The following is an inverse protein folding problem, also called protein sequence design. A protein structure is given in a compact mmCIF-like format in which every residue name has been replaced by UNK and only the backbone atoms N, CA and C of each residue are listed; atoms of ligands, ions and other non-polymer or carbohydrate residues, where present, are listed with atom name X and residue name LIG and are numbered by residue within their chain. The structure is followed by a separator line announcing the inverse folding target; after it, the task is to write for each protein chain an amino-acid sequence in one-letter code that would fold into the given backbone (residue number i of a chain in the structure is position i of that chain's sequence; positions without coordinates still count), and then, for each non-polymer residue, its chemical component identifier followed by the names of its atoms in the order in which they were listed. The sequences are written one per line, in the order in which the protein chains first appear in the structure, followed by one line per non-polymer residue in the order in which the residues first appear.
data_IF_691985885370
#
_entry.id   IF_691985885370
#
_cell.length_a   1.000
_cell.length_b   1.000
_cell.length_c   1.000
_cell.angle_alpha   90.00
_cell.angle_beta   90.00
_cell.angle_gamma   90.00
#
_symmetry.space_group_name_H-M   'P 1'
#
loop_
_entity.id
_entity.type
_entity.pdbx_description
1 polymer ?
#
# COMPACT_ATOMS: atom_id res chain seq x y z
N UNK A 1 -15.96 46.39 62.74
CA UNK A 1 -15.71 45.78 61.60
C UNK A 1 -14.63 44.47 61.86
N UNK A 2 -15.05 43.21 62.30
CA UNK A 2 -15.32 42.13 61.78
C UNK A 2 -14.09 42.15 60.26
N UNK A 3 -13.49 41.63 60.34
CA UNK A 3 -12.95 40.09 60.32
C UNK A 3 -12.38 39.51 59.10
N UNK A 4 -11.07 39.31 58.39
CA UNK A 4 -10.53 38.09 57.97
C UNK A 4 -10.40 37.97 55.94
N UNK A 5 -9.53 37.74 55.77
CA UNK A 5 -9.08 37.14 54.54
C UNK A 5 -9.03 35.51 55.03
N UNK A 6 -9.83 34.49 54.52
CA UNK A 6 -9.16 33.19 54.73
C UNK A 6 -9.62 31.90 53.99
N UNK A 7 -8.94 31.74 53.41
CA UNK A 7 -9.17 30.41 52.85
C UNK A 7 -9.74 30.40 50.83
N UNK A 8 -9.24 29.80 50.04
CA UNK A 8 -8.73 28.53 49.56
C UNK A 8 -9.26 28.23 49.27
N UNK A 9 -9.09 27.84 47.60
CA UNK A 9 -9.70 26.95 47.00
C UNK A 9 -8.92 26.75 45.32
N UNK A 10 -7.76 25.94 45.58
CA UNK A 10 -7.35 25.95 44.39
C UNK A 10 -8.36 24.98 43.44
N UNK A 11 -8.63 25.03 42.55
CA UNK A 11 -9.64 24.10 41.23
C UNK A 11 -8.42 23.54 41.06
N UNK A 12 -8.01 21.94 41.35
CA UNK A 12 -7.58 20.90 40.68
C UNK A 12 -8.50 20.45 39.67
N UNK A 13 -8.84 20.88 38.33
CA UNK A 13 -9.46 19.97 37.15
C UNK A 13 -8.60 18.56 37.17
N UNK A 14 -8.56 17.80 37.86
CA UNK A 14 -8.77 16.41 37.45
C UNK A 14 -9.75 15.54 37.09
N UNK A 15 -9.11 15.69 35.59
CA UNK A 15 -10.15 14.76 34.42
C UNK A 15 -9.27 13.38 34.92
N UNK A 16 -9.57 12.61 35.69
CA UNK A 16 -9.30 11.39 35.68
C UNK A 16 -9.95 10.57 34.18
N UNK A 17 -9.03 10.02 33.95
CA UNK A 17 -9.58 8.81 32.58
C UNK A 17 -10.54 8.56 32.49
N UNK A 18 -10.13 9.20 30.90
CA UNK A 18 -10.35 8.29 29.24
C UNK A 18 -9.34 7.88 29.21
N UNK A 19 -8.63 6.54 29.89
CA UNK A 19 -8.43 5.89 28.65
C UNK A 19 -9.00 5.35 28.04
N UNK A 20 -8.94 5.99 26.58
CA UNK A 20 -9.42 5.59 25.41
C UNK A 20 -8.36 4.96 24.52
N UNK A 21 -8.52 3.52 24.53
CA UNK A 21 -7.83 3.14 23.73
C UNK A 21 -7.24 3.79 22.52
N UNK A 22 -6.01 3.74 22.56
CA UNK A 22 -5.38 4.15 21.44
C UNK A 22 -5.32 3.10 20.60
N UNK A 23 -5.80 3.37 19.78
CA UNK A 23 -6.19 2.68 18.19
C UNK A 23 -4.65 1.80 17.82
N UNK A 24 -4.48 0.76 17.80
CA UNK A 24 -2.80 0.28 17.90
C UNK A 24 -2.29 0.44 16.88
N UNK A 25 -1.20 1.00 16.81
CA UNK A 25 -0.03 2.30 15.45
C UNK A 25 0.21 0.84 14.46
N UNK A 26 -0.17 0.11 13.96
CA UNK A 26 0.09 -0.86 13.52
C UNK A 26 -0.02 -0.72 11.47
N UNK A 27 -0.95 0.06 11.31
CA UNK A 27 -1.42 0.52 9.82
C UNK A 27 -0.03 1.98 9.31
N UNK A 28 0.39 2.74 10.37
CA UNK A 28 1.42 3.63 10.53
C UNK A 28 2.55 3.29 10.08
N UNK A 29 3.07 2.04 10.42
CA UNK A 29 3.97 1.06 10.57
C UNK A 29 4.51 0.52 9.09
N UNK A 30 3.52 0.27 8.56
CA UNK A 30 3.64 -0.77 7.18
C UNK A 30 4.20 0.58 6.41
N UNK A 31 3.52 1.39 6.34
CA UNK A 31 3.18 2.70 4.75
C UNK A 31 4.30 3.26 4.86
N UNK A 32 4.48 3.55 6.27
CA UNK A 32 6.00 4.57 6.77
C UNK A 32 7.10 4.19 6.51
N UNK A 33 7.26 2.60 6.93
CA UNK A 33 8.52 1.93 6.52
C UNK A 33 8.42 1.83 4.60
N UNK A 34 7.29 1.74 4.12
CA UNK A 34 7.83 1.90 2.75
C UNK A 34 8.08 3.15 2.11
N UNK A 35 7.54 4.71 2.87
CA UNK A 35 7.59 5.53 2.40
C UNK A 35 9.07 5.91 2.35
N UNK A 36 9.67 5.33 3.96
CA UNK A 36 11.16 5.01 4.27
C UNK A 36 11.77 4.66 3.19
N UNK A 37 11.77 3.45 2.52
CA UNK A 37 12.60 2.95 1.72
C UNK A 37 12.43 3.31 0.37
N UNK A 38 11.46 3.75 -0.06
CA UNK A 38 11.07 4.54 -1.41
C UNK A 38 11.99 5.74 -1.13
N UNK A 39 11.52 6.59 -0.29
CA UNK A 39 12.67 8.19 -0.08
C UNK A 39 13.95 7.39 -0.34
N UNK A 40 14.58 6.61 0.62
CA UNK A 40 16.24 6.52 0.64
C UNK A 40 16.30 6.01 -0.74
N UNK A 41 15.83 5.31 -1.56
CA UNK A 41 16.28 5.17 -2.87
C UNK A 41 16.10 6.11 -3.92
N UNK A 42 15.06 6.77 -3.88
CA UNK A 42 14.82 8.32 -4.95
C UNK A 42 16.26 8.93 -4.55
N UNK A 43 16.26 9.25 -2.83
CA UNK A 43 17.45 10.18 -2.21
C UNK A 43 18.91 9.63 -2.99
N UNK A 44 18.97 8.28 -3.05
CA UNK A 44 20.45 8.04 -3.67
C UNK A 44 20.45 7.48 -5.35
N UNK A 45 19.04 7.46 -5.78
CA UNK A 45 19.33 7.56 -6.79
C UNK A 45 19.50 9.28 -7.52
N UNK A 46 18.80 10.12 -6.87
CA UNK A 46 19.36 11.68 -6.76
C UNK A 46 20.37 12.07 -6.66
N UNK A 47 21.73 11.28 -5.65
CA UNK A 47 22.46 12.07 -5.02
C UNK A 47 23.39 11.46 -6.16
N UNK A 48 23.07 9.91 -6.84
CA UNK A 48 24.02 9.44 -7.95
C UNK A 48 23.70 9.92 -9.34
N UNK A 49 22.47 10.50 -9.56
CA UNK A 49 22.13 11.84 -10.45
C UNK A 49 22.83 13.03 -10.69
N UNK A 50 22.37 14.14 -9.45
CA UNK A 50 22.82 15.23 -9.16
C UNK A 50 23.96 15.60 -8.37
N UNK A 51 24.82 14.62 -8.11
CA UNK A 51 26.36 14.71 -7.29
C UNK A 51 26.94 15.79 -6.76
N UNK A 52 27.26 15.77 -5.70
CA UNK A 52 27.06 16.94 -4.75
C UNK A 52 28.48 17.65 -4.79
N UNK A 53 28.47 18.52 -6.01
CA UNK A 53 29.64 19.18 -6.31
C UNK A 53 30.98 18.76 -6.33
N UNK A 54 31.17 18.30 -8.03
CA UNK A 54 32.58 18.23 -7.98
C UNK A 54 33.31 18.56 -9.40
N UNK A 55 34.19 18.96 -9.17
CA UNK A 55 35.20 19.60 -9.73
C UNK A 55 35.56 19.06 -11.65
N UNK A 56 35.54 20.23 -12.89
CA UNK A 56 35.66 19.41 -13.85
C UNK A 56 37.15 18.70 -14.40
N UNK A 57 36.87 17.21 -14.54
CA UNK A 57 37.93 16.27 -14.66
C UNK A 57 37.57 16.21 -16.34
N UNK A 58 38.88 15.45 -16.93
CA UNK A 58 38.43 15.30 -18.64
C UNK A 58 37.82 14.26 -18.83
N UNK A 59 37.30 14.66 -20.53
CA UNK A 59 36.03 13.60 -20.87
C UNK A 59 36.64 11.61 -20.47
N UNK A 60 35.64 11.14 -19.77
CA UNK A 60 36.00 9.59 -19.57
C UNK A 60 34.67 9.06 -20.44
N UNK A 61 35.35 8.35 -21.35
CA UNK A 61 34.44 7.34 -22.11
C UNK A 61 33.04 6.68 -21.54
N UNK A 62 32.37 7.45 -21.66
CA UNK A 62 31.28 6.77 -20.69
C UNK A 62 30.34 5.51 -21.19
N UNK A 63 30.53 4.66 -20.92
CA UNK A 63 29.74 2.95 -21.53
C UNK A 63 28.24 4.23 -21.58
N UNK A 64 27.81 3.40 -23.04
CA UNK A 64 26.34 3.69 -23.36
C UNK A 64 25.24 2.66 -22.80
N UNK A 65 24.12 2.55 -23.29
CA UNK A 65 23.31 1.75 -22.34
C UNK A 65 23.23 0.66 -23.40
N UNK A 66 23.58 0.64 -24.93
CA UNK A 66 24.17 -0.56 -25.69
C UNK A 66 25.30 -1.21 -25.07
N UNK A 67 26.36 -0.75 -24.01
CA UNK A 67 27.62 -1.58 -23.85
C UNK A 67 27.04 -2.19 -22.59
N UNK A 68 25.95 -1.74 -21.60
CA UNK A 68 25.23 -2.42 -20.92
C UNK A 68 24.50 -3.42 -20.57
N UNK A 69 23.96 -3.36 -21.92
CA UNK A 69 22.96 -4.35 -22.00
C UNK A 69 24.07 -5.82 -22.91
N UNK A 70 25.18 -5.12 -23.65
CA UNK A 70 25.97 -6.39 -23.80
C UNK A 70 26.64 -7.44 -22.88
N UNK A 71 26.91 -6.14 -21.44
CA UNK A 71 27.95 -6.57 -20.32
C UNK A 71 26.78 -7.82 -19.35
N UNK A 72 25.40 -7.03 -19.14
CA UNK A 72 24.21 -7.55 -18.49
C UNK A 72 24.27 -8.89 -18.92
N UNK A 73 23.88 -9.24 -20.36
CA UNK A 73 23.76 -10.92 -21.28
C UNK A 73 24.98 -11.39 -20.89
N UNK A 74 26.57 -11.05 -20.78
CA UNK A 74 27.77 -12.07 -20.44
C UNK A 74 27.63 -11.81 -19.08
N UNK A 75 27.51 -11.31 -18.24
CA UNK A 75 27.59 -11.31 -16.62
C UNK A 75 26.08 -12.22 -15.69
N UNK A 76 25.10 -12.63 -16.93
CA UNK A 76 24.10 -13.37 -16.35
C UNK A 76 25.06 -14.87 -16.36
N UNK A 77 25.59 -14.97 -16.00
CA UNK A 77 26.16 -15.99 -14.86
C UNK A 77 26.21 -15.80 -13.67
N UNK A 78 24.85 -15.26 -13.28
CA UNK A 78 24.46 -15.33 -11.80
C UNK A 78 24.83 -16.83 -11.43
N UNK A 79 26.29 -16.74 -10.16
CA UNK A 79 26.02 -17.92 -9.60
C UNK A 79 24.59 -18.04 -8.72
N UNK A 80 23.76 -19.40 -9.49
CA UNK A 80 22.47 -19.64 -9.36
C UNK A 80 22.74 -19.79 -7.71
N UNK A 81 21.99 -18.87 -6.86
CA UNK A 81 21.91 -19.22 -5.51
C UNK A 81 21.67 -21.32 -5.17
N UNK A 82 21.66 -21.66 -5.09
CA UNK A 82 21.67 -23.40 -4.82
C UNK A 82 20.41 -23.22 -4.75
N UNK A 83 19.98 -24.15 -5.82
CA UNK A 83 18.63 -24.54 -5.95
C UNK A 83 18.01 -24.97 -4.78
N UNK A 84 17.45 -24.77 -3.81
CA UNK A 84 16.90 -25.59 -2.91
C UNK A 84 15.68 -26.15 -3.67
N UNK A 85 15.88 -27.35 -4.30
CA UNK A 85 14.69 -27.73 -4.89
C UNK A 85 13.29 -27.82 -3.90
N UNK A 86 12.80 -26.91 -4.12
CA UNK A 86 11.75 -26.38 -2.87
C UNK A 86 10.65 -26.42 -4.07
N UNK A 87 9.47 -27.86 -3.57
CA UNK A 87 8.13 -27.94 -4.84
C UNK A 87 7.78 -26.46 -4.84
N UNK A 88 7.29 -26.34 -5.98
CA UNK A 88 6.72 -25.25 -6.93
C UNK A 88 5.84 -24.83 -5.96
N UNK A 89 5.18 -23.68 -5.01
CA UNK A 89 4.32 -23.09 -4.05
C UNK A 89 2.92 -22.94 -5.40
N UNK A 90 1.92 -24.25 -5.06
CA UNK A 90 0.56 -23.88 -5.42
C UNK A 90 -0.31 -23.57 -4.23
N UNK A 91 -0.61 -22.39 -4.62
CA UNK A 91 -1.74 -22.04 -3.79
C UNK A 91 -3.13 -22.96 -4.37
N UNK A 92 -3.96 -23.78 -3.38
CA UNK A 92 -5.09 -24.30 -3.27
C UNK A 92 -6.28 -23.47 -2.98
N UNK A 93 -6.02 -23.08 -1.49
CA UNK A 93 -7.26 -22.35 -0.67
C UNK A 93 -6.81 -20.97 -0.56
N UNK A 94 -7.67 -20.10 -0.62
CA UNK A 94 -7.45 -18.73 -0.22
C UNK A 94 -8.90 -18.53 0.35
N UNK A 95 -9.08 -17.08 0.97
CA UNK A 95 -9.96 -17.16 1.63
C UNK A 95 -10.02 -15.43 1.67
N UNK A 96 -10.52 -14.70 1.27
CA UNK A 96 -10.55 -13.12 1.28
C UNK A 96 -11.42 -12.48 2.67
N UNK A 97 -10.67 -11.41 3.19
CA UNK A 97 -11.24 -11.30 4.32
C UNK A 97 -12.11 -9.98 4.39
N UNK A 98 -13.68 -10.15 4.30
CA UNK A 98 -14.40 -8.53 3.92
C UNK A 98 -14.20 -7.71 5.29
N UNK A 99 -14.69 -6.49 4.55
CA UNK A 99 -14.47 -5.39 6.12
C UNK A 99 -15.15 -5.72 7.16
N UNK A 100 -16.18 -6.54 7.55
CA UNK A 100 -16.82 -6.77 8.93
C UNK A 100 -16.03 -8.05 9.69
N UNK A 101 -15.28 -8.33 8.95
CA UNK A 101 -14.15 -9.63 9.75
C UNK A 101 -13.01 -9.11 10.12
N UNK A 102 -12.47 -7.60 9.43
CA UNK A 102 -11.41 -7.21 10.00
C UNK A 102 -10.49 -7.35 10.97
N UNK A 103 -11.81 -6.75 11.96
CA UNK A 103 -11.28 -6.56 13.68
C UNK A 103 -11.38 -8.07 13.84
N UNK A 104 -11.49 -9.55 13.45
CA UNK A 104 -11.11 -10.75 13.77
C UNK A 104 -9.32 -10.83 13.21
N UNK A 105 -9.23 -10.70 11.90
CA UNK A 105 -7.94 -10.91 11.34
C UNK A 105 -6.89 -10.02 12.22
N UNK A 106 -7.35 -8.84 12.57
CA UNK A 106 -6.22 -7.86 13.26
C UNK A 106 -5.81 -8.01 14.39
N UNK A 107 -7.42 -8.68 15.64
CA UNK A 107 -6.84 -10.04 16.70
C UNK A 107 -6.00 -11.00 16.77
N UNK A 108 -6.65 -11.85 15.61
CA UNK A 108 -5.44 -12.91 15.07
C UNK A 108 -4.15 -12.68 14.82
N UNK A 109 -3.79 -11.96 14.39
CA UNK A 109 -2.34 -11.67 14.19
C UNK A 109 -1.51 -10.59 14.96
N UNK A 110 -2.34 -10.28 15.99
CA UNK A 110 -1.81 -8.88 16.89
C UNK A 110 -0.59 -9.10 17.56
N UNK A 111 0.11 -8.54 17.72
CA UNK A 111 2.01 -8.45 18.15
C UNK A 111 2.74 -9.11 17.25
N UNK A 112 1.97 -10.04 16.05
CA UNK A 112 3.18 -10.68 14.96
C UNK A 112 3.93 -9.06 14.22
N UNK A 113 4.81 -9.47 13.89
CA UNK A 113 6.09 -9.13 12.56
C UNK A 113 5.49 -9.35 11.03
N UNK A 114 5.77 -8.04 10.68
CA UNK A 114 5.35 -8.51 9.16
C UNK A 114 6.80 -7.83 8.16
N UNK A 115 6.65 -8.31 7.25
CA UNK A 115 7.60 -8.20 5.97
C UNK A 115 6.62 -7.85 4.88
N UNK A 116 7.29 -6.92 4.05
CA UNK A 116 6.77 -6.25 2.97
C UNK A 116 7.63 -6.65 1.41
N UNK A 117 6.73 -6.17 0.83
CA UNK A 117 7.93 -6.51 -0.85
C UNK A 117 6.85 -5.36 -1.61
N UNK A 118 7.28 -4.58 -2.21
CA UNK A 118 7.02 -3.37 -2.83
C UNK A 118 7.36 -3.84 -4.85
N UNK A 119 6.87 -2.78 -5.12
CA UNK A 119 6.57 -2.63 -6.52
C UNK A 119 7.71 -1.99 -7.54
N UNK A 120 9.08 -3.00 -7.00
CA UNK A 120 10.23 -2.22 -7.62
C UNK A 120 10.90 -3.59 -8.43
N UNK A 121 9.99 -4.00 -9.00
CA UNK A 121 10.21 -5.39 -10.02
C UNK A 121 10.08 -4.80 -11.36
N UNK A 122 10.63 -5.84 -12.28
CA UNK A 122 10.48 -5.81 -13.76
C UNK A 122 9.24 -6.97 -13.80
N UNK A 123 8.26 -6.99 -13.03
CA UNK A 123 7.45 -8.30 -12.99
C UNK A 123 5.87 -7.46 -13.76
N UNK A 124 5.22 -8.11 -14.46
CA UNK A 124 3.91 -7.33 -15.10
C UNK A 124 2.49 -7.01 -14.07
N UNK A 125 2.87 -7.42 -12.77
CA UNK A 125 2.54 -7.11 -11.30
C UNK A 125 2.37 -5.30 -11.30
N UNK A 126 3.74 -4.91 -11.11
CA UNK A 126 4.45 -4.07 -11.26
C UNK A 126 4.31 -3.07 -11.75
N UNK A 127 4.19 -3.55 -13.67
CA UNK A 127 4.43 -2.69 -14.25
C UNK A 127 2.96 -2.13 -14.64
N UNK A 128 1.67 -2.83 -13.99
CA UNK A 128 0.60 -2.58 -14.62
C UNK A 128 0.19 -1.19 -13.48
N UNK A 129 -0.84 -0.42 -14.17
CA UNK A 129 -1.40 0.50 -13.63
C UNK A 129 -2.11 -0.07 -12.30
N UNK A 130 -2.27 0.93 -11.31
CA UNK A 130 -2.88 0.76 -9.94
C UNK A 130 -4.25 0.67 -10.17
N UNK A 131 -4.89 1.59 -10.87
CA UNK A 131 -6.24 1.55 -11.46
C UNK A 131 -6.87 0.14 -12.44
N UNK A 132 -5.73 -0.51 -13.45
CA UNK A 132 -6.37 -1.74 -13.39
C UNK A 132 -5.64 -2.74 -12.68
N UNK A 133 -5.18 -2.50 -11.83
CA UNK A 133 -5.00 -4.11 -11.13
C UNK A 133 -6.40 -3.97 -10.14
N UNK A 134 -6.51 -2.76 -9.50
CA UNK A 134 -7.93 -2.60 -8.60
C UNK A 134 -9.29 -3.06 -9.47
N UNK A 135 -9.41 -2.57 -10.48
CA UNK A 135 -10.33 -3.32 -11.76
C UNK A 135 -10.29 -5.20 -11.65
N UNK A 136 -9.05 -5.55 -11.80
CA UNK A 136 -9.03 -6.85 -12.26
C UNK A 136 -9.32 -7.95 -10.31
N UNK A 137 -8.79 -6.99 -9.42
CA UNK A 137 -8.25 -7.29 -7.77
C UNK A 137 -10.56 -7.66 -7.83
N UNK A 138 -11.23 -6.38 -8.21
CA UNK A 138 -12.47 -6.51 -8.01
C UNK A 138 -13.02 -7.66 -8.66
N UNK A 139 -12.84 -7.82 -9.87
CA UNK A 139 -13.11 -9.03 -10.19
C UNK A 139 -13.61 -10.50 -10.05
N UNK A 140 -11.83 -10.56 -9.52
CA UNK A 140 -11.88 -12.12 -8.87
C UNK A 140 -11.89 -12.24 -7.80
N UNK A 141 -11.99 -11.20 -6.76
CA UNK A 141 -11.95 -11.18 -5.45
C UNK A 141 -13.16 -10.57 -4.84
N UNK A 142 -13.90 -9.81 -5.22
CA UNK A 142 -14.79 -8.44 -5.03
C UNK A 142 -14.19 -7.96 -4.35
N UNK A 143 -14.92 -6.82 -3.42
CA UNK A 143 -14.84 -5.71 -2.75
C UNK A 143 -13.26 -5.69 -1.72
N UNK A 144 -12.63 -4.83 -1.97
CA UNK A 144 -11.08 -4.94 -0.81
C UNK A 144 -12.13 -4.21 0.95
N UNK A 145 -10.81 -5.16 1.40
CA UNK A 145 -11.49 -4.85 2.66
C UNK A 145 -11.69 -3.90 3.90
N UNK A 146 -10.59 -2.79 2.83
CA UNK A 146 -10.39 -1.34 3.06
C UNK A 146 -10.20 -0.64 2.36
N UNK A 147 -10.69 0.84 2.33
CA UNK A 147 -10.70 1.80 1.63
C UNK A 147 -10.41 3.06 2.33
N UNK A 148 -9.55 3.93 1.21
CA UNK A 148 -9.75 5.37 1.88
C UNK A 148 -10.83 5.74 2.07
N UNK A 149 -12.21 5.33 1.36
CA UNK A 149 -13.61 6.01 1.72
C UNK A 149 -13.77 5.95 3.99
N UNK A 150 -13.61 4.20 3.83
CA UNK A 150 -13.72 3.60 5.17
C UNK A 150 -12.77 4.23 6.15
N UNK A 151 -11.92 4.62 6.02
CA UNK A 151 -11.32 5.93 7.12
C UNK A 151 -11.88 7.36 7.58
N UNK A 152 -11.62 8.17 8.50
CA UNK A 152 -11.40 9.66 8.78
C UNK A 152 -10.45 10.15 7.70
N UNK A 153 -10.37 10.55 6.73
CA UNK A 153 -9.39 10.90 5.46
C UNK A 153 -8.26 11.94 6.15
N UNK A 154 -9.17 12.52 6.75
CA UNK A 154 -8.18 13.73 7.26
C UNK A 154 -7.01 13.15 8.90
N UNK A 155 -7.73 12.22 9.75
CA UNK A 155 -6.84 11.02 10.38
C UNK A 155 -5.80 10.63 9.70
N UNK A 156 -6.44 9.83 8.73
CA UNK A 156 -5.07 8.73 8.01
C UNK A 156 -4.12 9.98 7.08
N UNK A 157 -4.47 10.90 6.61
CA UNK A 157 -3.49 12.00 6.15
C UNK A 157 -2.94 12.64 7.18
N UNK A 158 -3.10 12.83 8.49
CA UNK A 158 -2.27 13.78 9.35
C UNK A 158 -1.45 12.31 10.04
N UNK A 159 -1.95 11.05 9.69
CA UNK A 159 -0.84 9.76 10.11
C UNK A 159 0.17 9.39 9.19
N UNK A 160 0.05 9.97 7.88
CA UNK A 160 1.07 9.56 6.77
C UNK A 160 -0.05 7.95 5.93
N UNK A 161 -1.25 7.70 6.82
CA UNK A 161 -1.36 6.53 5.82
C UNK A 161 -1.95 6.67 4.85
N UNK A 162 -1.40 6.89 3.86
CA UNK A 162 -2.25 7.65 2.34
C UNK A 162 -2.08 5.82 1.41
N UNK A 163 -3.24 5.34 1.94
CA UNK A 163 -3.65 3.85 0.92
C UNK A 163 -4.64 4.17 0.23
N UNK A 164 -4.72 3.94 -0.94
CA UNK A 164 -6.19 3.44 -1.53
C UNK A 164 -7.24 2.63 -1.14
N UNK A 165 -6.33 1.27 -1.15
CA UNK A 165 -7.00 0.18 -1.06
C UNK A 165 -6.45 -1.03 -0.54
N UNK A 166 -6.78 -1.77 0.47
CA UNK A 166 -6.82 -3.20 0.92
C UNK A 166 -7.38 -4.07 0.52
N UNK A 167 -6.65 -4.95 0.17
CA UNK A 167 -7.14 -6.80 -0.03
C UNK A 167 -6.30 -7.48 0.95
N UNK A 168 -7.11 -8.27 2.08
CA UNK A 168 -6.73 -9.00 3.01
C UNK A 168 -6.92 -10.52 2.72
N UNK A 169 -5.92 -11.41 2.98
CA UNK A 169 -6.69 -12.58 2.60
C UNK A 169 -5.62 -13.61 3.68
N UNK A 170 -6.48 -14.84 3.38
CA UNK A 170 -5.51 -15.97 4.18
C UNK A 170 -5.54 -16.95 3.08
N UNK A 171 -3.93 -17.61 3.08
CA UNK A 171 -3.62 -18.57 2.03
C UNK A 171 -3.38 -19.50 2.88
N UNK A 172 -3.55 -20.90 2.28
CA UNK A 172 -3.50 -22.34 2.83
C UNK A 172 -4.62 -21.83 4.31
N UNK A 173 -5.44 -21.48 4.81
CA UNK A 173 -5.86 -21.16 5.91
C UNK A 173 -4.61 -20.74 6.96
N UNK A 174 -3.53 -20.43 6.80
CA UNK A 174 -2.35 -19.92 7.60
C UNK A 174 -1.75 -18.73 7.93
N UNK A 175 -1.41 -18.38 6.05
CA UNK A 175 -0.89 -17.29 5.40
C UNK A 175 -1.57 -16.22 5.15
N UNK A 176 -1.37 -15.11 6.31
CA UNK A 176 -1.96 -13.68 6.07
C UNK A 176 -1.15 -13.22 4.75
N UNK A 177 -2.01 -12.52 3.70
CA UNK A 177 -1.37 -12.12 2.77
C UNK A 177 -2.29 -10.52 2.64
N UNK A 178 -1.79 -9.51 2.53
CA UNK A 178 -2.21 -8.23 2.97
C UNK A 178 -1.61 -7.12 1.38
N UNK A 179 -2.32 -7.44 0.40
CA UNK A 179 -2.08 -6.25 -0.99
C UNK A 179 -2.59 -4.82 -1.29
N UNK A 180 -1.83 -4.04 -0.68
CA UNK A 180 -1.79 -2.55 -0.74
C UNK A 180 -1.78 -1.66 -1.52
N UNK A 181 -2.80 -0.63 -2.38
CA UNK A 181 -1.91 0.55 -2.80
C UNK A 181 -1.58 1.35 -1.66
N UNK A 182 -0.18 1.64 -2.33
CA UNK A 182 0.88 2.63 -1.52
C UNK A 182 0.88 3.78 -2.27
N UNK A 183 1.02 3.93 -3.58
CA UNK A 183 1.00 4.88 -4.28
C UNK A 183 0.12 5.81 -5.24
N UNK A 184 -1.10 5.34 -5.27
CA UNK A 184 -2.21 5.89 -5.66
C UNK A 184 -2.52 5.31 -7.07
N UNK A 185 -3.59 6.25 -8.03
CA UNK A 185 -4.53 5.78 -9.41
C UNK A 185 -3.08 6.02 -10.68
N UNK A 186 -2.82 6.51 -10.05
CA UNK A 186 -1.66 6.98 -11.54
C UNK A 186 -0.75 6.62 -11.19
N UNK A 187 -0.15 5.50 -10.41
CA UNK A 187 0.84 5.09 -10.37
C UNK A 187 0.84 3.53 -10.73
N UNK A 188 1.71 2.71 -10.54
CA UNK A 188 1.91 1.47 -11.28
C UNK A 188 2.43 0.28 -9.62
N UNK A 189 1.42 -1.05 -10.05
CA UNK A 189 2.04 -2.13 -8.93
C UNK A 189 1.12 -1.64 -7.73
N UNK A 190 1.06 -2.99 -7.05
CA UNK A 190 0.77 -2.57 -5.63
C UNK A 190 1.78 -3.88 -4.68
N UNK A 191 1.76 -3.25 -3.05
CA UNK A 191 2.84 -3.41 -2.44
C UNK A 191 1.84 -4.65 -1.60
N UNK A 192 2.76 -5.67 -1.83
CA UNK A 192 2.60 -6.85 -0.31
C UNK A 192 3.14 -7.37 0.60
N UNK A 193 2.24 -8.04 1.82
CA UNK A 193 2.91 -8.29 3.22
C UNK A 193 2.29 -9.24 3.63
N UNK A 194 3.05 -10.03 4.71
CA UNK A 194 2.13 -10.97 4.89
C UNK A 194 3.41 -11.29 6.09
N UNK A 195 3.30 -12.06 7.12
CA UNK A 195 4.20 -12.44 8.63
C UNK A 195 5.86 -12.49 8.28
N UNK A 196 6.55 -12.12 9.23
CA UNK A 196 8.11 -12.18 9.05
C UNK A 196 8.97 -13.62 8.52
N UNK A 197 8.26 -14.66 9.27
CA UNK A 197 8.18 -16.34 9.19
C UNK A 197 7.57 -16.55 7.78
N UNK A 198 7.09 -15.79 6.58
CA UNK A 198 6.73 -16.42 5.48
C UNK A 198 7.64 -15.16 4.44
N UNK A 199 8.32 -14.55 4.77
CA UNK A 199 8.98 -13.39 4.17
C UNK A 199 9.47 -13.82 3.21
N UNK A 200 10.29 -14.89 3.18
CA UNK A 200 11.06 -15.75 2.48
C UNK A 200 10.42 -16.58 1.26
N UNK A 201 9.83 -16.13 1.22
CA UNK A 201 8.66 -17.00 0.50
C UNK A 201 7.33 -15.91 -0.24
N UNK A 202 7.38 -14.80 0.61
CA UNK A 202 6.68 -13.11 0.43
C UNK A 202 6.95 -13.09 -1.39
N UNK A 203 7.90 -13.00 -2.30
CA UNK A 203 7.44 -12.68 -3.62
C UNK A 203 7.13 -14.02 -4.32
N UNK A 204 7.39 -14.74 -3.95
CA UNK A 204 7.00 -16.59 -4.76
C UNK A 204 5.46 -16.99 -4.37
N UNK A 205 5.14 -16.74 -3.30
CA UNK A 205 3.29 -16.35 -2.83
C UNK A 205 2.42 -15.42 -3.43
N UNK A 206 3.15 -14.11 -3.84
CA UNK A 206 2.87 -13.27 -4.31
C UNK A 206 2.58 -13.34 -6.33
N UNK A 207 3.38 -13.76 -6.61
CA UNK A 207 3.58 -13.99 -7.65
C UNK A 207 2.38 -15.47 -8.24
N UNK A 208 2.38 -16.24 -7.74
CA UNK A 208 1.68 -17.57 -7.32
C UNK A 208 0.08 -16.93 -7.65
N UNK A 209 -0.41 -15.90 -6.41
CA UNK A 209 -1.23 -15.89 -6.04
C UNK A 209 -1.94 -14.81 -7.21
N UNK A 210 -1.40 -13.76 -7.57
CA UNK A 210 -1.66 -12.49 -8.18
C UNK A 210 -1.44 -12.95 -9.93
N UNK A 211 -1.20 -14.49 -10.33
CA UNK A 211 -1.16 -14.90 -11.53
C UNK A 211 -2.65 -14.23 -12.24
N UNK A 212 -3.77 -15.47 -11.39
CA UNK A 212 -4.57 -14.57 -11.98
C UNK A 212 -5.78 -13.41 -12.80
N UNK A 213 -4.96 -12.51 -11.74
CA UNK A 213 -5.33 -11.47 -11.97
C UNK A 213 -4.54 -10.43 -12.97
N UNK A 214 -3.27 -10.83 -12.79
CA UNK A 214 -2.33 -11.05 -14.26
C UNK A 214 -2.96 -11.04 -15.39
N UNK A 215 -2.80 -12.64 -15.73
CA UNK A 215 -3.26 -13.10 -16.62
C UNK A 215 -4.44 -12.75 -17.47
N UNK A 216 -5.61 -12.51 -16.45
CA UNK A 216 -7.11 -11.72 -17.11
C UNK A 216 -7.05 -10.67 -17.12
N UNK A 217 -7.77 -9.56 -18.41
CA UNK A 217 -8.19 -8.35 -18.39
C UNK A 217 -9.74 -7.80 -17.99
N UNK A 218 -10.13 -8.96 -17.58
CA UNK A 218 -11.40 -8.55 -16.77
C UNK A 218 -11.47 -7.56 -15.63
N UNK A 219 -12.42 -6.27 -15.64
CA UNK A 219 -12.41 -5.69 -14.62
C UNK A 219 -13.79 -5.84 -13.99
N UNK A 220 -14.05 -5.37 -12.98
CA UNK A 220 -15.57 -4.92 -11.99
C UNK A 220 -15.11 -3.81 -11.87
N UNK A 221 -16.56 -2.84 -11.93
CA UNK A 221 -16.54 -1.62 -11.84
C UNK A 221 -16.56 -1.25 -10.50
N UNK A 222 -15.98 -0.05 -10.11
CA UNK A 222 -15.82 0.41 -8.86
C UNK A 222 -15.46 1.92 -8.56
N UNK A 223 -15.77 2.24 -7.33
CA UNK A 223 -15.32 3.87 -7.42
C UNK A 223 -14.45 3.75 -5.47
N UNK A 224 -13.53 4.63 -5.93
CA UNK A 224 -12.74 5.04 -4.72
C UNK A 224 -12.43 6.12 -4.95
N UNK A 225 -11.71 6.50 -3.93
CA UNK A 225 -11.22 8.65 -3.16
C UNK A 225 -9.99 7.94 -3.49
N UNK A 226 -9.14 9.91 -3.79
CA UNK A 226 -8.01 9.53 -3.58
C UNK A 226 -7.86 11.10 -3.52
N UNK A 227 -6.91 11.31 -2.42
CA UNK A 227 -6.06 12.63 -1.77
C UNK A 227 -4.89 12.67 -2.76
N UNK A 228 -4.49 13.95 -3.06
CA UNK A 228 -3.27 13.99 -3.74
C UNK A 228 -2.98 15.49 -2.83
N UNK A 229 -1.58 15.31 -2.30
CA UNK A 229 -1.54 15.85 -1.03
C UNK A 229 -0.86 16.99 -1.47
N UNK A 230 -0.01 16.77 -2.62
CA UNK A 230 0.70 17.61 -2.83
C UNK A 230 -0.30 19.02 -3.65
N UNK A 231 -1.19 19.28 -4.78
CA UNK A 231 -1.68 19.50 -5.17
C UNK A 231 -3.37 19.81 -3.83
N UNK A 232 -3.11 19.12 -2.97
CA UNK A 232 -4.36 19.53 -1.42
C UNK A 232 -5.91 19.24 -1.77
N UNK A 233 -6.13 18.08 -3.13
CA UNK A 233 -6.97 17.77 -4.19
C UNK A 233 -8.13 16.26 -3.65
N UNK A 234 -9.44 16.64 -3.57
CA UNK A 234 -9.80 15.42 -3.36
C UNK A 234 -10.54 15.13 -4.95
N UNK A 235 -10.46 13.18 -4.85
CA UNK A 235 -10.21 12.95 -6.30
C UNK A 235 -11.58 11.83 -5.98
N UNK A 236 -12.53 11.72 -6.73
CA UNK A 236 -13.53 10.53 -6.80
C UNK A 236 -13.16 9.43 -8.09
N UNK A 237 -12.20 8.41 -8.37
CA UNK A 237 -12.03 7.75 -9.51
C UNK A 237 -12.12 6.53 -9.41
N UNK A 238 -12.50 5.75 -10.42
CA UNK A 238 -12.78 4.32 -10.51
C UNK A 238 -13.08 4.26 -12.16
N UNK A 239 -13.76 2.96 -12.22
CA UNK A 239 -13.92 2.19 -13.69
C UNK A 239 -15.35 2.21 -13.59
N UNK A 240 -16.34 2.41 -14.70
CA UNK A 240 -17.55 2.37 -15.10
C UNK A 240 -17.76 1.13 -16.11
N UNK A 241 -17.26 0.25 -16.59
CA UNK A 241 -17.47 -0.43 -17.36
C UNK A 241 -17.04 0.61 -18.52
N UNK A 242 -16.95 1.11 -18.93
CA UNK A 242 -16.60 2.12 -20.12
C UNK A 242 -15.16 2.19 -20.45
N UNK A 243 -14.66 3.08 -19.08
CA UNK A 243 -13.10 3.59 -19.27
C UNK A 243 -13.05 3.94 -17.47
N UNK A 244 -11.26 4.08 -17.31
CA UNK A 244 -11.57 4.79 -15.95
C UNK A 244 -11.30 6.32 -16.64
N UNK A 245 -12.19 6.71 -14.60
CA UNK A 245 -12.56 8.01 -14.68
C UNK A 245 -11.92 8.69 -13.50
N UNK A 246 -11.77 9.97 -13.29
CA UNK A 246 -11.26 10.68 -12.58
C UNK A 246 -11.87 11.96 -12.30
N UNK A 247 -12.68 12.29 -11.10
CA UNK A 247 -13.50 13.26 -10.97
C UNK A 247 -12.51 14.16 -9.74
N UNK A 248 -12.46 15.34 -10.12
CA UNK A 248 -12.08 16.53 -9.31
C UNK A 248 -13.26 16.75 -7.76
N UNK A 249 -13.79 16.65 -6.80
CA UNK A 249 -14.36 16.88 -5.90
C UNK A 249 -14.11 17.53 -4.67
N UNK A 250 -14.90 18.19 -3.63
CA UNK A 250 -14.94 18.43 -2.55
C UNK A 250 -14.86 16.92 -1.78
N UNK A 251 -13.91 17.49 -0.69
CA UNK A 251 -13.95 16.44 0.25
C UNK A 251 -14.63 15.72 0.61
N UNK A 252 -15.10 14.29 0.47
CA UNK A 252 -15.66 12.97 1.05
C UNK A 252 -16.67 13.48 1.93
N UNK A 253 -18.27 14.23 1.89
CA UNK A 253 -18.60 14.30 3.71
C UNK A 253 -19.22 12.79 3.62
N UNK A 254 -20.23 12.55 4.78
CA UNK A 254 -20.25 11.14 5.17
C UNK A 254 -21.52 10.28 4.25
N UNK A 255 -22.20 11.60 3.35
CA UNK A 255 -22.46 11.18 2.47
C UNK A 255 -22.39 10.95 0.87
N UNK A 256 -22.12 9.64 0.67
CA UNK A 256 -21.47 9.09 -0.21
C UNK A 256 -22.46 8.69 -1.45
N UNK A 257 -22.19 9.06 -2.78
CA UNK A 257 -22.73 8.64 -3.74
C UNK A 257 -22.66 7.16 -4.31
N UNK A 258 -23.70 6.61 -4.59
CA UNK A 258 -23.78 4.96 -4.87
C UNK A 258 -23.73 5.60 -6.28
N UNK A 259 -22.65 4.30 -6.85
CA UNK A 259 -22.83 3.99 -8.40
C UNK A 259 -24.80 3.72 -8.86
N UNK A 260 -25.42 4.59 -9.54
CA UNK A 260 -26.83 4.06 -9.93
C UNK A 260 -26.52 3.06 -10.73
N UNK A 261 -26.98 2.23 -10.66
CA UNK A 261 -26.69 1.09 -11.95
C UNK A 261 -27.78 1.95 -13.14
N UNK A 262 -27.74 2.33 -14.31
CA UNK A 262 -28.02 2.59 -15.04
C UNK A 262 -29.44 1.51 -15.42
N UNK A 263 -30.89 2.03 -15.42
CA UNK A 263 -32.14 1.00 -15.85
C UNK A 263 -31.75 0.75 -17.58
N UNK A 264 -31.53 -0.92 -17.72
CA UNK A 264 -31.49 -1.09 -18.88
C UNK A 264 -32.86 -0.57 -19.90
#
# INVERSE_FOLDING_TARGET
MKLRPWRGLIWALVVAAALGDTAPARAQTVVEIYQKQRFRKLALELIDTTGGRATPSPPMSVPTSADSLLNLAQSSRVVQPERVDRPATTIRFWQRIPKLARGHFERRFRGEDWVFLGTDSLSPLDTMMTREIRGRLESHFGKPTRTLADEDAVASAATGEIFQFEYWFILENEIPLIVTDVNGPFERGVATSTLERFGDRLKELRDVFMSPVIESDRKAPFVDYYYDDEALQWYRTGYDNRGFFLEQIQRPGRNRPVLRRDPE
#
